data_IF_799775061414
#
_entry.id   IF_799775061414
#
_cell.length_a   1.000
_cell.length_b   1.000
_cell.length_c   1.000
_cell.angle_alpha   90.00
_cell.angle_beta   90.00
_cell.angle_gamma   90.00
#
_symmetry.space_group_name_H-M   'P 1'
#
loop_
_entity.id
_entity.type
_entity.pdbx_description
1 polymer ?
#
# COMPACT_ATOMS: atom_id res chain seq x y z
N UNK A 1 -16.25 -30.86 30.65
CA UNK A 1 -17.43 -30.07 29.90
C UNK A 1 -16.97 -29.86 28.57
N UNK A 2 -16.94 -30.74 27.82
CA UNK A 2 -16.53 -30.31 26.42
C UNK A 2 -17.17 -29.32 25.21
N UNK A 3 -16.54 -28.77 24.47
CA UNK A 3 -16.80 -27.75 23.54
C UNK A 3 -16.08 -28.04 22.10
N UNK A 4 -15.88 -29.51 21.62
CA UNK A 4 -16.18 -29.50 20.22
C UNK A 4 -17.28 -30.23 20.15
N UNK A 5 -18.51 -29.84 19.36
CA UNK A 5 -19.46 -30.58 18.70
C UNK A 5 -18.68 -31.11 17.53
N UNK A 6 -18.39 -33.07 17.27
CA UNK A 6 -18.23 -32.92 15.66
C UNK A 6 -19.74 -32.54 15.13
N UNK A 7 -19.10 -31.78 13.87
CA UNK A 7 -20.51 -31.05 13.17
C UNK A 7 -20.26 -32.70 11.93
N UNK A 8 -21.30 -32.41 11.91
CA UNK A 8 -21.85 -33.83 10.35
C UNK A 8 -20.72 -33.21 9.58
N UNK A 9 -20.71 -34.29 8.46
CA UNK A 9 -19.69 -33.86 7.20
C UNK A 9 -20.48 -33.35 6.32
N UNK A 10 -20.18 -31.96 6.36
CA UNK A 10 -20.99 -31.02 5.07
C UNK A 10 -20.69 -31.80 3.97
N UNK A 11 -22.11 -32.35 3.22
CA UNK A 11 -22.54 -33.16 1.90
C UNK A 11 -21.85 -32.02 0.40
N UNK A 12 -20.71 -31.08 0.94
CA UNK A 12 -20.40 -29.95 0.16
C UNK A 12 -19.25 -31.05 -0.93
N UNK A 13 -19.18 -30.65 -2.07
CA UNK A 13 -17.95 -31.20 -2.86
C UNK A 13 -16.79 -31.50 -2.03
N UNK A 14 -15.79 -32.55 -2.18
CA UNK A 14 -14.82 -33.19 -1.41
C UNK A 14 -13.89 -31.85 -1.16
N UNK A 15 -13.74 -31.53 -0.38
CA UNK A 15 -12.32 -30.62 0.48
C UNK A 15 -11.37 -30.34 -0.77
N UNK A 16 -11.07 -31.23 -1.30
CA UNK A 16 -9.99 -31.36 -2.59
C UNK A 16 -10.63 -30.24 -3.66
N UNK A 17 -11.44 -29.85 -3.74
CA UNK A 17 -11.95 -28.70 -4.59
C UNK A 17 -11.82 -27.28 -4.84
N UNK A 18 -11.48 -26.85 -3.25
CA UNK A 18 -11.09 -25.94 -2.38
C UNK A 18 -10.17 -24.79 -3.14
N UNK A 19 -10.14 -24.08 -4.16
CA UNK A 19 -9.01 -22.73 -4.32
C UNK A 19 -9.16 -21.83 -3.40
N UNK A 20 -7.95 -21.60 -2.91
CA UNK A 20 -7.46 -20.10 -2.40
C UNK A 20 -7.43 -19.09 -3.20
N UNK A 21 -8.06 -17.88 -3.02
CA UNK A 21 -7.85 -16.62 -3.65
C UNK A 21 -6.06 -16.08 -2.90
N UNK A 22 -5.55 -15.31 -3.88
CA UNK A 22 -4.48 -14.17 -3.71
C UNK A 22 -5.01 -13.13 -3.97
N UNK A 23 -4.95 -12.20 -2.73
CA UNK A 23 -5.34 -10.29 -2.93
C UNK A 23 -4.77 -9.73 -4.02
N UNK A 24 -3.60 -9.31 -3.60
CA UNK A 24 -2.59 -8.26 -4.17
C UNK A 24 -1.41 -9.24 -4.29
N UNK A 25 -0.89 -9.10 -5.41
CA UNK A 25 0.66 -9.41 -5.79
C UNK A 25 1.14 -8.76 -7.39
N UNK A 26 2.31 -8.29 -6.76
CA UNK A 26 2.89 -7.12 -7.93
C UNK A 26 4.21 -8.12 -8.55
N UNK A 27 4.07 -8.33 -9.68
CA UNK A 27 5.18 -8.50 -10.34
C UNK A 27 5.88 -7.99 -11.33
N UNK A 28 7.62 -7.19 -11.31
CA UNK A 28 8.01 -6.65 -11.98
C UNK A 28 9.02 -7.47 -12.48
N UNK A 29 9.83 -6.62 -13.72
CA UNK A 29 10.61 -7.14 -14.71
C UNK A 29 11.22 -5.52 -15.48
N UNK A 30 12.51 -5.89 -15.75
CA UNK A 30 13.62 -4.78 -16.48
C UNK A 30 12.97 -5.23 -18.23
N UNK A 31 12.20 -6.19 -18.43
CA UNK A 31 11.82 -6.65 -19.86
C UNK A 31 10.90 -7.52 -20.29
N UNK A 32 10.20 -7.53 -21.42
CA UNK A 32 8.70 -8.08 -21.75
C UNK A 32 9.11 -9.27 -21.43
N UNK A 33 10.33 -10.44 -21.90
CA UNK A 33 10.61 -11.78 -21.80
C UNK A 33 10.34 -12.03 -20.23
N UNK A 34 11.22 -11.48 -19.77
CA UNK A 34 11.46 -11.55 -18.19
C UNK A 34 9.55 -11.39 -17.24
N UNK A 35 9.52 -10.42 -18.15
CA UNK A 35 8.00 -10.45 -17.20
C UNK A 35 6.86 -11.58 -17.61
N UNK A 36 7.05 -12.07 -19.13
CA UNK A 36 6.49 -13.39 -19.24
C UNK A 36 6.91 -14.38 -18.38
N UNK A 37 8.16 -14.56 -18.23
CA UNK A 37 9.13 -16.13 -17.44
C UNK A 37 8.10 -15.79 -15.90
N UNK A 38 8.99 -14.65 -15.30
CA UNK A 38 8.17 -14.04 -13.97
C UNK A 38 6.48 -14.70 -13.59
N UNK A 39 5.77 -14.38 -14.82
CA UNK A 39 3.90 -14.30 -14.81
C UNK A 39 4.34 -16.20 -14.35
N UNK A 40 4.20 -16.75 -15.94
CA UNK A 40 4.83 -17.98 -16.22
C UNK A 40 4.73 -18.62 -15.15
N UNK A 41 6.19 -18.63 -14.25
CA UNK A 41 6.13 -19.41 -13.09
C UNK A 41 5.68 -19.16 -11.68
N UNK A 42 5.00 -18.06 -11.64
CA UNK A 42 3.64 -17.77 -10.77
C UNK A 42 2.70 -18.28 -10.74
N UNK A 43 2.09 -18.09 -11.97
CA UNK A 43 0.47 -19.10 -12.33
C UNK A 43 1.02 -20.82 -12.38
N UNK A 44 2.35 -21.00 -12.82
CA UNK A 44 2.61 -22.24 -12.53
C UNK A 44 2.35 -22.69 -11.07
N UNK A 45 2.84 -21.64 -9.89
CA UNK A 45 2.61 -21.86 -8.47
C UNK A 45 1.27 -22.09 -8.04
N UNK A 46 0.86 -21.35 -8.85
CA UNK A 46 -0.27 -20.88 -8.05
C UNK A 46 -1.18 -22.27 -8.62
N UNK A 47 -1.30 -22.79 -10.03
CA UNK A 47 -1.91 -24.34 -9.89
C UNK A 47 -1.38 -25.23 -8.68
N UNK A 48 -0.11 -25.23 -8.91
CA UNK A 48 0.40 -26.13 -7.78
C UNK A 48 -0.51 -26.26 -6.44
N UNK A 49 -0.55 -24.99 -5.85
CA UNK A 49 -0.83 -24.62 -4.68
C UNK A 49 -2.22 -24.76 -4.45
N UNK A 50 -2.75 -24.90 -5.87
CA UNK A 50 -4.31 -24.66 -5.73
C UNK A 50 -4.86 -23.43 -5.60
N UNK A 51 -4.00 -22.39 -5.82
CA UNK A 51 -4.56 -20.65 -5.49
C UNK A 51 -5.18 -20.29 -7.17
N UNK A 52 -6.02 -19.40 -6.93
CA UNK A 52 -7.07 -18.66 -7.68
C UNK A 52 -6.29 -17.49 -7.99
N UNK A 53 -6.44 -16.34 -9.17
CA UNK A 53 -5.86 -15.09 -9.04
C UNK A 53 -7.53 -14.46 -10.47
N UNK A 54 -7.72 -13.27 -9.87
CA UNK A 54 -8.57 -12.72 -10.61
C UNK A 54 -8.29 -12.14 -11.99
N UNK A 55 -8.65 -12.63 -13.22
CA UNK A 55 -8.27 -12.30 -14.31
C UNK A 55 -8.87 -10.63 -14.48
N UNK A 56 -9.66 -10.69 -14.42
CA UNK A 56 -10.43 -9.20 -14.53
C UNK A 56 -10.51 -8.24 -13.31
N UNK A 57 -9.79 -8.44 -12.23
CA UNK A 57 -9.30 -7.32 -11.38
C UNK A 57 -7.95 -7.07 -11.21
N UNK A 58 -6.97 -8.29 -12.45
CA UNK A 58 -5.31 -7.36 -12.61
C UNK A 58 -5.02 -6.92 -13.74
N UNK A 59 -4.43 -6.22 -13.26
CA UNK A 59 -3.69 -5.16 -14.39
C UNK A 59 -2.32 -5.98 -14.47
N UNK A 60 -2.29 -5.79 -16.36
CA UNK A 60 -1.23 -6.82 -16.83
C UNK A 60 -0.67 -6.14 -18.23
N UNK A 61 0.86 -5.79 -18.06
CA UNK A 61 1.64 -5.36 -19.03
C UNK A 61 1.81 -3.65 -18.88
N UNK A 62 1.53 -3.38 -17.69
CA UNK A 62 1.26 -2.27 -17.12
C UNK A 62 2.76 -1.19 -17.06
N UNK A 63 3.23 -0.47 -17.89
CA UNK A 63 4.23 1.00 -17.04
C UNK A 63 4.45 1.25 -15.72
N UNK A 64 3.13 1.61 -15.26
CA UNK A 64 2.65 2.14 -13.80
C UNK A 64 1.39 1.27 -13.77
N UNK A 65 1.62 0.84 -12.23
CA UNK A 65 0.22 0.09 -11.76
C UNK A 65 -0.02 1.11 -10.29
N UNK A 66 -1.07 0.61 -10.14
CA UNK A 66 -1.66 0.91 -8.62
C UNK A 66 -1.28 -0.18 -7.71
N UNK A 67 -0.69 -0.04 -6.65
CA UNK A 67 -0.50 -1.11 -5.99
C UNK A 67 -0.34 -0.87 -3.96
N UNK A 68 -1.05 -1.65 -3.32
CA UNK A 68 -1.00 -1.45 -1.96
C UNK A 68 -1.26 0.32 -1.50
N UNK A 69 -2.14 0.95 -2.72
CA UNK A 69 -1.87 2.96 -1.93
C UNK A 69 -0.91 2.91 -2.36
N UNK A 70 0.16 3.06 -3.34
CA UNK A 70 1.18 3.17 -3.88
C UNK A 70 1.22 3.15 -5.67
N UNK A 71 1.63 4.31 -6.27
CA UNK A 71 2.09 4.05 -7.36
C UNK A 71 3.27 3.30 -8.26
N UNK A 72 3.32 2.15 -8.75
CA UNK A 72 4.97 1.56 -9.26
C UNK A 72 5.28 1.58 -10.46
N UNK A 73 6.43 2.50 -10.56
CA UNK A 73 6.68 2.43 -12.47
C UNK A 73 7.88 1.82 -12.43
N UNK A 74 8.92 2.39 -13.53
CA UNK A 74 10.05 2.22 -13.54
C UNK A 74 11.39 2.61 -13.28
N UNK A 75 10.89 4.23 -12.51
CA UNK A 75 11.78 4.79 -11.78
C UNK A 75 11.28 4.69 -9.87
N UNK A 76 10.34 3.52 -9.83
CA UNK A 76 10.77 2.87 -8.46
C UNK A 76 8.92 3.24 -7.54
N UNK A 77 8.59 3.49 -6.88
CA UNK A 77 7.43 3.77 -5.82
C UNK A 77 7.52 5.41 -5.57
N UNK A 78 6.10 5.85 -6.10
CA UNK A 78 5.51 6.78 -6.52
C UNK A 78 3.84 6.98 -5.33
N UNK A 79 4.08 8.65 -4.57
CA UNK A 79 2.87 8.47 -4.16
C UNK A 79 1.54 8.62 -5.14
N UNK A 80 0.45 8.72 -4.24
CA UNK A 80 -0.87 8.79 -5.21
C UNK A 80 -1.20 9.29 -5.30
N UNK A 81 -1.55 10.28 -6.67
CA UNK A 81 -1.72 11.53 -6.64
C UNK A 81 -2.91 12.24 -6.58
N UNK A 82 -4.27 11.36 -6.70
CA UNK A 82 -5.32 11.79 -5.52
C UNK A 82 -5.04 12.61 -4.46
N UNK A 83 -3.89 12.03 -3.55
CA UNK A 83 -3.83 12.47 -2.34
C UNK A 83 -2.77 14.08 -2.02
N UNK A 84 -2.21 14.14 -3.14
CA UNK A 84 -1.11 14.82 -3.61
C UNK A 84 -1.69 16.67 -3.40
N UNK A 85 -3.29 16.31 -4.21
CA UNK A 85 -4.00 17.94 -3.99
C UNK A 85 -4.24 18.22 -3.00
N UNK A 86 -4.95 16.82 -1.84
CA UNK A 86 -5.16 17.42 -0.53
C UNK A 86 -4.20 17.92 0.21
N UNK A 87 -3.07 17.51 0.12
CA UNK A 87 -1.92 17.70 0.90
C UNK A 87 -1.81 19.13 0.75
N UNK A 88 -1.24 19.52 -0.53
CA UNK A 88 -0.62 20.60 -0.84
C UNK A 88 -1.27 21.87 -0.39
N UNK A 89 -3.20 21.60 -0.42
CA UNK A 89 -4.04 22.21 0.17
C UNK A 89 -3.94 22.36 1.66
N UNK A 90 -3.51 21.83 2.36
CA UNK A 90 -3.48 21.76 3.87
C UNK A 90 -3.13 23.28 4.27
N UNK A 91 -3.99 23.93 5.31
CA UNK A 91 -3.57 24.98 5.91
C UNK A 91 -2.20 24.77 7.02
N UNK A 92 -1.24 25.88 7.24
CA UNK A 92 -0.63 26.04 7.86
C UNK A 92 -0.93 25.97 9.59
N UNK A 93 -0.23 24.91 9.96
CA UNK A 93 -0.15 24.90 11.32
C UNK A 93 -0.36 26.10 12.08
N UNK A 94 -1.17 26.93 13.17
CA UNK A 94 -1.08 27.67 13.75
C UNK A 94 -0.95 27.71 15.78
N UNK A 95 -1.01 26.45 15.84
CA UNK A 95 -0.61 26.16 17.05
C UNK A 95 0.77 24.67 17.13
N UNK A 96 1.11 24.62 18.83
CA UNK A 96 2.13 23.52 18.94
C UNK A 96 1.27 21.82 18.61
N UNK A 97 0.01 21.82 18.87
CA UNK A 97 -1.04 20.59 18.91
C UNK A 97 -0.69 20.27 17.03
N UNK A 98 -1.22 21.11 16.95
CA UNK A 98 -1.65 21.42 15.35
C UNK A 98 -0.45 21.05 14.19
N UNK A 99 0.89 21.55 14.52
CA UNK A 99 2.32 20.85 13.94
C UNK A 99 2.50 19.66 14.15
N UNK A 100 2.33 18.80 15.37
CA UNK A 100 2.63 17.83 15.65
C UNK A 100 1.29 16.92 14.92
N UNK A 101 0.09 17.29 14.63
CA UNK A 101 -0.78 16.67 13.86
C UNK A 101 -0.83 16.45 12.35
N UNK A 102 -0.20 18.26 11.86
CA UNK A 102 0.44 18.16 10.21
C UNK A 102 1.45 17.03 10.29
N UNK A 103 2.34 17.18 11.37
CA UNK A 103 3.60 15.86 10.78
C UNK A 103 3.20 14.68 11.10
N UNK A 104 2.04 14.46 11.80
CA UNK A 104 1.37 13.46 11.81
C UNK A 104 0.67 12.43 10.45
N UNK A 105 0.32 13.87 9.98
CA UNK A 105 -0.34 13.45 8.34
C UNK A 105 0.17 13.34 7.39
N UNK A 106 2.02 13.85 7.56
CA UNK A 106 3.26 13.94 6.26
C UNK A 106 3.70 12.49 6.72
N UNK A 107 3.49 11.85 7.75
CA UNK A 107 4.50 10.33 7.96
C UNK A 107 4.33 9.50 6.45
N UNK A 108 3.50 9.14 5.99
CA UNK A 108 3.14 8.07 5.05
C UNK A 108 4.20 8.50 3.81
N UNK A 109 3.78 10.24 3.46
CA UNK A 109 4.47 10.95 2.15
C UNK A 109 6.25 11.36 2.71
N UNK A 110 6.70 10.89 4.10
CA UNK A 110 7.88 11.31 4.19
C UNK A 110 8.97 10.73 3.35
N UNK A 111 8.58 9.33 2.86
CA UNK A 111 9.88 8.90 1.79
C UNK A 111 9.42 9.92 0.15
N UNK A 112 8.97 10.71 -0.14
CA UNK A 112 8.65 11.17 -1.31
C UNK A 112 8.94 12.47 -1.29
N UNK A 113 9.23 13.35 0.10
CA UNK A 113 9.68 14.62 0.31
C UNK A 113 11.25 14.68 0.43
N UNK A 114 12.14 15.26 0.04
CA UNK A 114 13.32 15.39 0.37
C UNK A 114 13.51 16.61 1.36
N UNK A 115 14.42 16.13 1.90
CA UNK A 115 14.75 16.45 2.99
C UNK A 115 13.83 16.44 4.14
N UNK A 116 12.63 16.06 4.46
CA UNK A 116 11.61 15.75 5.09
C UNK A 116 12.23 15.57 6.62
N UNK A 117 12.86 14.93 7.18
CA UNK A 117 13.83 14.55 8.65
C UNK A 117 14.41 15.83 8.87
N UNK A 118 14.95 16.86 8.11
CA UNK A 118 15.24 18.24 8.64
C UNK A 118 14.11 19.18 8.60
N UNK A 119 13.17 19.10 7.96
CA UNK A 119 11.95 20.13 7.89
C UNK A 119 11.02 19.69 9.25
N UNK A 120 11.22 18.24 9.15
CA UNK A 120 9.86 17.81 10.70
C UNK A 120 10.68 18.13 11.46
N UNK A 121 12.35 17.57 11.69
CA UNK A 121 13.23 18.76 13.24
C UNK A 121 12.84 20.01 13.39
N UNK A 122 13.07 20.51 12.51
CA UNK A 122 12.70 22.53 12.74
C UNK A 122 11.70 22.33 13.30
N UNK A 123 10.14 21.89 12.84
CA UNK A 123 9.01 21.90 13.14
C UNK A 123 8.64 21.36 14.79
N UNK A 124 9.43 20.29 14.76
CA UNK A 124 9.29 20.04 16.64
C UNK A 124 10.25 20.54 17.52
N UNK A 125 10.82 21.41 17.36
CA UNK A 125 11.36 22.90 17.69
C UNK A 125 10.80 23.82 17.93
N UNK A 126 9.81 24.07 17.75
CA UNK A 126 8.49 25.03 17.63
C UNK A 126 8.07 24.78 19.26
N UNK A 127 8.23 25.99 20.29
CA UNK A 127 7.52 26.25 21.42
C UNK A 127 6.14 27.22 21.16
N UNK A 128 5.36 27.09 21.90
CA UNK A 128 4.55 27.36 22.22
C UNK A 128 4.34 29.40 21.88
N UNK A 129 5.38 29.84 22.21
CA UNK A 129 6.13 30.84 22.32
C UNK A 129 6.24 31.37 20.84
N UNK A 130 6.04 30.97 20.18
CA UNK A 130 6.52 31.43 18.46
C UNK A 130 5.00 31.37 17.87
N UNK A 131 3.92 30.55 18.84
CA UNK A 131 2.74 31.10 18.08
C UNK A 131 2.12 32.61 18.60
N UNK A 132 2.68 32.96 19.61
CA UNK A 132 1.79 34.19 20.40
C UNK A 132 2.07 35.57 19.09
N UNK A 133 3.10 35.53 18.67
CA UNK A 133 3.48 36.80 17.71
C UNK A 133 2.49 36.48 16.70
N UNK A 134 1.99 35.61 15.84
CA UNK A 134 1.67 35.72 14.91
C UNK A 134 -0.33 35.53 14.92
N UNK A 135 -0.85 36.21 16.07
CA UNK A 135 -2.20 36.60 16.20
C UNK A 135 -2.03 38.17 15.91
#
# INVERSE_FOLDING_TARGET
MGVFQEGEPDSGPPVLERRWYIDDILVTADSWDSLCDKVGRLLNACDRWNLSTSVVKSSWGCLRVDYLGHRVSADGLESHPKNLELLANLPFPRSLRSIQSFLGSLNYYSRFIDDFTFYALILYELREEYFHEMS
#
